data_IF_232738778905
#
_entry.id   IF_232738778905
#
_cell.length_a   1.000
_cell.length_b   1.000
_cell.length_c   1.000
_cell.angle_alpha   90.00
_cell.angle_beta   90.00
_cell.angle_gamma   90.00
#
_symmetry.space_group_name_H-M   'P 1'
#
loop_
_entity.id
_entity.type
_entity.pdbx_description
1 polymer ?
#
# COMPACT_ATOMS: atom_id res chain seq x y z
N UNK A 1 -6.48 -1.87 -19.59
CA UNK A 1 -5.75 -1.93 -18.80
C UNK A 1 -5.26 -2.45 -17.64
N UNK A 2 -3.80 -2.53 -17.02
CA UNK A 2 -3.31 -3.33 -16.01
C UNK A 2 -2.96 -2.45 -14.52
N UNK A 3 -3.75 -2.73 -13.49
CA UNK A 3 -3.57 -2.08 -12.19
C UNK A 3 -2.47 -3.43 -11.40
N UNK A 4 -1.78 -2.50 -10.68
CA UNK A 4 -0.92 -3.43 -10.20
C UNK A 4 -0.45 -3.02 -8.82
N UNK A 5 -0.77 -4.02 -7.62
CA UNK A 5 -1.33 -3.73 -6.41
C UNK A 5 0.28 -4.39 -5.71
N UNK A 6 1.18 -3.39 -5.21
CA UNK A 6 2.31 -3.76 -4.37
C UNK A 6 2.27 -3.09 -3.10
N UNK A 7 3.37 -4.03 -2.29
CA UNK A 7 3.19 -3.91 -0.59
C UNK A 7 3.91 -5.00 -0.25
N UNK A 8 3.47 -4.99 1.57
CA UNK A 8 3.55 -5.88 2.55
C UNK A 8 2.22 -7.12 2.45
N UNK A 9 2.07 -7.42 3.55
CA UNK A 9 0.71 -8.50 4.25
C UNK A 9 -0.20 -7.53 3.78
N UNK A 10 -0.15 -5.95 4.03
CA UNK A 10 -1.77 -5.33 4.21
C UNK A 10 -2.30 -5.47 3.04
N UNK A 11 -1.35 -6.03 1.38
CA UNK A 11 -1.72 -6.14 0.30
C UNK A 11 -1.57 -7.36 0.03
N UNK A 12 -1.01 -8.20 0.14
CA UNK A 12 -1.11 -9.52 0.47
C UNK A 12 -2.15 -10.22 0.44
N UNK A 13 -2.22 -10.36 1.92
CA UNK A 13 -3.57 -10.83 2.93
C UNK A 13 -3.98 -12.29 2.43
N UNK A 14 -3.33 -12.94 2.20
CA UNK A 14 -3.55 -14.51 2.17
C UNK A 14 -3.84 -14.58 0.52
N UNK A 15 -3.23 -13.73 -0.31
CA UNK A 15 -3.11 -14.04 -1.56
C UNK A 15 -2.76 -15.70 -2.21
N UNK A 16 -3.15 -16.12 -3.05
CA UNK A 16 -2.46 -17.22 -3.42
C UNK A 16 -1.22 -16.83 -4.69
N UNK A 17 0.13 -17.00 -3.82
CA UNK A 17 1.31 -16.46 -4.69
C UNK A 17 1.69 -17.41 -6.02
N UNK A 18 0.61 -18.10 -6.60
CA UNK A 18 0.95 -18.92 -7.68
C UNK A 18 -0.08 -18.31 -8.97
N UNK A 19 -0.74 -17.73 -8.43
CA UNK A 19 -2.03 -16.87 -8.89
C UNK A 19 -1.13 -15.48 -8.86
N UNK A 20 -1.06 -14.45 -9.61
CA UNK A 20 -0.66 -13.14 -9.39
C UNK A 20 -2.09 -12.00 -9.70
N UNK A 21 -3.44 -12.96 -10.38
CA UNK A 21 -4.48 -12.17 -10.03
C UNK A 21 -5.61 -12.75 -8.86
N UNK A 22 -5.11 -13.52 -8.28
CA UNK A 22 -5.72 -13.32 -6.72
C UNK A 22 -5.33 -12.36 -5.74
N UNK A 23 -6.68 -12.06 -5.85
CA UNK A 23 -6.62 -10.61 -5.03
C UNK A 23 -6.72 -10.73 -3.35
N UNK A 24 -6.29 -12.21 -3.11
CA UNK A 24 -6.52 -11.94 -1.14
C UNK A 24 -7.64 -11.72 -0.61
N UNK A 25 -7.62 -11.29 0.72
CA UNK A 25 -8.62 -11.02 1.77
C UNK A 25 -8.38 -9.63 1.68
N UNK A 26 -7.19 -8.81 1.39
CA UNK A 26 -7.55 -7.50 1.79
C UNK A 26 -7.84 -6.12 1.11
N UNK A 27 -7.57 -5.63 1.12
CA UNK A 27 -7.64 -4.07 0.49
C UNK A 27 -7.98 -4.27 -1.09
N UNK A 28 -6.89 -4.90 -1.74
CA UNK A 28 -7.11 -4.95 -3.25
C UNK A 28 -7.92 -5.76 -3.84
N UNK A 29 -8.67 -6.75 -2.98
CA UNK A 29 -9.84 -7.29 -3.64
C UNK A 29 -11.28 -6.62 -3.52
N UNK A 30 -11.34 -5.78 -2.34
CA UNK A 30 -12.33 -4.61 -2.32
C UNK A 30 -12.44 -3.97 -3.34
N UNK A 31 -10.74 -2.79 -3.31
CA UNK A 31 -11.00 -1.99 -4.41
C UNK A 31 -11.10 -2.69 -6.41
N UNK A 32 -10.87 -4.13 -6.27
CA UNK A 32 -10.80 -4.22 -7.70
C UNK A 32 -12.55 -5.14 -7.86
N UNK A 33 -13.43 -5.31 -7.01
CA UNK A 33 -14.73 -5.50 -6.89
C UNK A 33 -15.08 -4.06 -7.25
N UNK A 34 -15.09 -3.12 -6.31
CA UNK A 34 -15.81 -1.78 -6.80
C UNK A 34 -15.36 -1.00 -8.58
N UNK A 35 -14.07 -1.21 -8.29
CA UNK A 35 -13.60 -0.68 -10.23
C UNK A 35 -14.53 -1.86 -11.25
N UNK A 36 -14.44 -3.40 -11.31
CA UNK A 36 -15.23 -4.18 -11.86
C UNK A 36 -16.82 -3.38 -12.00
N UNK A 37 -16.89 -3.64 -10.90
CA UNK A 37 -18.55 -2.91 -11.02
C UNK A 37 -19.16 -1.28 -11.19
N UNK A 38 -18.03 -0.40 -11.30
CA UNK A 38 -18.27 0.67 -11.86
C UNK A 38 -17.81 0.91 -13.25
N UNK A 39 -17.00 -0.09 -13.63
CA UNK A 39 -16.69 -0.14 -15.08
C UNK A 39 -16.33 -1.98 -15.88
N UNK A 40 -17.80 -1.65 -15.88
CA UNK A 40 -18.09 -3.29 -16.64
C UNK A 40 -17.66 -3.55 -17.58
N UNK A 41 -17.46 -3.04 -19.03
CA UNK A 41 -17.38 -2.94 -20.18
C UNK A 41 -15.66 -2.79 -20.27
N UNK A 42 -14.97 -1.99 -19.38
CA UNK A 42 -13.63 -1.86 -19.33
C UNK A 42 -12.47 -3.05 -19.27
N UNK A 43 -11.51 -3.54 -20.32
CA UNK A 43 -10.87 -4.36 -19.72
C UNK A 43 -9.70 -4.19 -19.38
N UNK A 44 -9.90 -4.62 -17.25
CA UNK A 44 -8.78 -4.22 -16.67
C UNK A 44 -8.78 -5.54 -15.94
N UNK A 45 -7.12 -5.44 -16.25
CA UNK A 45 -6.70 -6.64 -15.14
C UNK A 45 -5.79 -6.17 -14.20
N UNK A 46 -5.88 -7.13 -12.78
CA UNK A 46 -5.84 -6.54 -11.68
C UNK A 46 -4.99 -8.09 -11.63
N UNK A 47 -4.20 -7.36 -11.16
CA UNK A 47 -2.11 -7.87 -10.47
C UNK A 47 -2.01 -7.65 -8.62
N UNK A 48 -2.19 -8.83 -8.01
CA UNK A 48 -1.47 -8.24 -6.78
C UNK A 48 -0.10 -8.91 -6.47
N UNK A 49 0.75 -8.31 -5.91
CA UNK A 49 2.27 -9.20 -5.77
C UNK A 49 2.46 -8.29 -4.85
N UNK A 50 1.71 -8.02 -3.36
CA UNK A 50 2.01 -7.78 -2.43
C UNK A 50 2.95 -9.41 -1.55
N UNK A 51 3.41 -9.18 -0.61
CA UNK A 51 4.66 -10.07 -0.01
C UNK A 51 4.68 -9.66 1.90
N UNK A 52 4.03 -10.37 2.14
CA UNK A 52 3.75 -10.52 3.75
C UNK A 52 5.42 -10.67 4.34
N UNK A 53 5.38 -9.26 5.19
CA UNK A 53 6.85 -9.23 6.15
C UNK A 53 7.43 -8.41 5.18
N UNK A 54 7.35 -7.58 3.76
CA UNK A 54 8.66 -6.91 3.43
C UNK A 54 8.37 -5.66 3.76
N UNK A 55 9.83 -5.50 3.56
CA UNK A 55 10.34 -3.91 4.23
C UNK A 55 10.48 -3.23 2.64
N UNK A 56 11.32 -2.17 2.58
CA UNK A 56 11.50 -1.49 1.46
C UNK A 56 12.40 -2.01 0.73
N UNK A 57 13.46 -2.67 1.43
CA UNK A 57 14.90 -3.04 0.64
C UNK A 57 14.20 -3.78 0.47
N UNK A 58 13.35 -5.21 0.12
CA UNK A 58 13.00 -6.51 -0.42
C UNK A 58 12.04 -5.79 -1.66
N UNK A 59 11.39 -5.15 -1.35
CA UNK A 59 10.67 -4.39 -2.64
C UNK A 59 11.43 -3.83 -3.74
N UNK A 60 12.48 -3.20 -3.12
CA UNK A 60 13.73 -2.94 -4.30
C UNK A 60 14.09 -3.75 -4.53
N UNK A 61 14.79 -5.02 -3.83
CA UNK A 61 15.37 -6.32 -4.51
C UNK A 61 14.28 -7.01 -5.66
N UNK A 62 13.57 -6.32 -5.15
CA UNK A 62 12.20 -7.43 -6.36
C UNK A 62 11.36 -6.44 -7.41
N UNK A 63 11.68 -5.14 -7.51
CA UNK A 63 10.94 -4.42 -8.34
C UNK A 63 10.96 -4.52 -9.90
N UNK A 64 11.91 -5.13 -10.37
CA UNK A 64 12.09 -5.15 -11.72
C UNK A 64 11.42 -6.55 -12.32
N UNK A 65 11.29 -7.58 -11.71
CA UNK A 65 10.35 -8.71 -12.13
C UNK A 65 9.38 -8.15 -11.72
N UNK A 66 8.79 -7.56 -10.69
CA UNK A 66 7.31 -7.42 -10.17
C UNK A 66 6.66 -6.30 -10.20
N UNK A 67 7.46 -5.42 -11.17
CA UNK A 67 6.54 -4.07 -10.91
C UNK A 67 7.02 -3.50 -12.91
N UNK A 68 8.52 -3.67 -13.10
CA UNK A 68 9.11 -3.08 -14.67
C UNK A 68 8.71 -3.73 -15.81
N UNK A 69 9.14 -5.17 -15.13
CA UNK A 69 9.06 -6.07 -16.32
C UNK A 69 7.42 -6.42 -16.65
N UNK A 70 6.69 -6.02 -15.90
CA UNK A 70 4.92 -6.11 -16.47
C UNK A 70 4.37 -5.32 -17.10
N UNK A 71 5.30 -3.96 -17.21
CA UNK A 71 4.65 -2.73 -18.17
C UNK A 71 3.26 -2.31 -17.26
N UNK A 72 2.99 -1.75 -16.19
CA UNK A 72 1.56 -2.14 -16.06
C UNK A 72 1.18 -0.89 -15.92
N UNK A 73 -0.28 -0.10 -16.29
CA UNK A 73 -0.48 1.40 -16.46
C UNK A 73 -0.81 1.77 -15.10
N UNK A 74 -1.22 1.61 -13.88
CA UNK A 74 -1.23 1.75 -12.78
C UNK A 74 -0.42 0.87 -11.90
N UNK A 75 0.40 1.60 -10.84
CA UNK A 75 0.98 1.10 -9.87
C UNK A 75 0.63 1.88 -8.46
N UNK A 76 0.33 0.62 -7.76
CA UNK A 76 -0.18 1.27 -5.90
C UNK A 76 0.72 0.67 -4.93
N UNK A 77 1.59 1.54 -4.39
CA UNK A 77 1.98 0.78 -3.42
C UNK A 77 2.19 1.21 -2.07
N UNK A 78 2.14 0.32 -0.97
CA UNK A 78 1.80 0.76 0.80
C UNK A 78 2.76 -0.50 1.12
N UNK A 79 4.05 0.25 1.70
CA UNK A 79 4.99 -0.10 2.21
C UNK A 79 5.68 0.45 3.47
N UNK A 80 6.13 0.33 4.14
CA UNK A 80 7.33 1.10 5.24
C UNK A 80 6.69 0.29 6.78
N UNK A 81 5.69 -0.13 7.15
CA UNK A 81 5.14 -0.34 8.22
C UNK A 81 6.18 -1.69 8.99
N UNK A 82 6.51 -2.27 8.23
CA UNK A 82 7.82 -3.57 8.25
C UNK A 82 9.19 -3.04 9.01
N UNK A 83 9.34 -1.92 8.04
CA UNK A 83 10.75 -1.16 8.45
C UNK A 83 10.88 -0.81 9.89
N UNK A 84 9.40 -0.45 10.31
CA UNK A 84 9.23 -0.04 11.85
C UNK A 84 9.48 -1.34 12.86
N UNK A 85 8.03 -2.22 12.65
CA UNK A 85 8.09 -3.92 12.85
C UNK A 85 9.74 -4.28 13.38
N UNK A 86 10.03 -4.31 12.30
CA UNK A 86 11.51 -5.32 12.18
C UNK A 86 12.51 -4.43 13.06
N UNK A 87 12.54 -3.35 13.96
CA UNK A 87 13.43 -2.69 14.82
C UNK A 87 13.02 -3.00 16.20
N UNK A 88 11.51 -3.84 16.87
CA UNK A 88 10.92 -3.84 17.72
C UNK A 88 11.01 -5.42 17.92
N UNK A 89 11.45 -6.17 16.81
CA UNK A 89 11.17 -7.78 16.91
C UNK A 89 12.48 -8.51 17.39
N UNK A 90 12.38 -9.70 17.72
CA UNK A 90 13.54 -10.29 18.37
C UNK A 90 14.34 -10.64 17.26
N UNK A 91 14.21 -10.57 15.99
CA UNK A 91 14.95 -10.52 15.35
C UNK A 91 15.62 -9.08 14.52
N UNK A 92 16.20 -8.08 15.25
CA UNK A 92 15.96 -6.26 15.04
C UNK A 92 16.90 -6.13 13.75
N UNK A 93 16.04 -5.89 12.58
CA UNK A 93 16.90 -5.44 11.45
C UNK A 93 16.64 -3.63 11.49
N UNK A 94 17.99 -3.22 11.80
CA UNK A 94 18.00 -1.67 12.20
C UNK A 94 18.30 -0.84 10.28
N UNK A 95 17.17 -0.67 10.05
CA UNK A 95 17.22 0.08 8.65
C UNK A 95 16.77 1.39 8.81
N UNK A 96 17.15 2.26 8.96
CA UNK A 96 17.23 3.64 9.33
C UNK A 96 15.89 4.37 8.12
N UNK A 97 15.43 5.56 8.68
CA UNK A 97 14.66 6.05 8.13
C UNK A 97 15.18 6.72 6.50
N UNK A 98 16.18 7.15 6.60
CA UNK A 98 17.22 7.96 5.48
C UNK A 98 17.68 6.29 4.49
N UNK A 99 18.08 5.12 4.96
CA UNK A 99 17.71 3.65 4.17
C UNK A 99 16.45 3.57 3.99
N UNK A 100 14.99 3.96 4.42
CA UNK A 100 13.40 3.92 3.73
C UNK A 100 13.50 4.60 2.49
N UNK A 101 13.87 6.23 2.87
CA UNK A 101 13.72 6.89 1.67
C UNK A 101 14.52 6.33 0.75
N UNK A 102 15.51 6.28 0.88
CA UNK A 102 16.53 5.87 -0.60
C UNK A 102 16.09 5.00 -0.95
N UNK A 103 15.91 3.72 -0.86
CA UNK A 103 14.89 2.26 -0.81
C UNK A 103 13.69 2.87 -1.82
N UNK A 104 12.77 3.80 -1.39
CA UNK A 104 11.34 3.69 -1.88
C UNK A 104 11.63 4.79 -2.94
N UNK A 105 12.57 6.04 -2.66
CA UNK A 105 13.02 7.26 -3.60
C UNK A 105 13.34 5.89 -4.99
N UNK A 106 14.49 5.47 -4.54
CA UNK A 106 15.30 4.15 -6.09
C UNK A 106 13.79 3.66 -6.68
N UNK A 107 13.30 3.11 -5.79
CA UNK A 107 12.04 2.42 -6.94
C UNK A 107 11.09 3.43 -7.62
N UNK A 108 10.88 4.46 -7.14
CA UNK A 108 10.24 5.35 -7.97
C UNK A 108 10.83 6.02 -9.07
N UNK A 109 11.98 6.11 -9.02
CA UNK A 109 12.84 6.83 -9.99
C UNK A 109 12.84 5.91 -11.02
N UNK A 110 13.25 4.28 -10.77
CA UNK A 110 13.11 3.41 -11.79
C UNK A 110 11.81 3.24 -12.19
N UNK A 111 10.59 3.12 -11.61
CA UNK A 111 9.44 3.04 -12.04
C UNK A 111 9.22 4.36 -13.50
N UNK A 112 9.32 5.49 -12.97
CA UNK A 112 9.23 6.99 -13.46
C UNK A 112 10.23 6.40 -15.10
N UNK A 113 11.66 5.93 -14.74
CA UNK A 113 12.27 5.50 -16.00
C UNK A 113 11.89 4.69 -16.43
N UNK A 114 11.43 3.51 -16.17
CA UNK A 114 11.52 2.11 -17.43
C UNK A 114 9.80 2.10 -17.47
N UNK A 115 9.01 2.74 -17.47
CA UNK A 115 7.63 2.47 -17.05
C UNK A 115 7.03 3.61 -17.81
N UNK A 116 5.41 3.77 -18.04
CA UNK A 116 4.89 5.02 -18.08
C UNK A 116 3.64 4.64 -17.21
N UNK A 117 3.80 3.72 -16.02
CA UNK A 117 2.85 3.64 -15.24
C UNK A 117 2.30 4.75 -14.57
N UNK A 118 1.23 5.30 -14.08
CA UNK A 118 1.07 6.16 -12.91
C UNK A 118 0.59 5.54 -11.69
N UNK A 119 1.56 5.93 -11.04
CA UNK A 119 2.28 5.71 -9.69
C UNK A 119 0.96 5.89 -8.23
N UNK A 120 0.54 5.20 -7.80
CA UNK A 120 -0.49 5.60 -7.11
C UNK A 120 -0.02 5.45 -5.18
N UNK A 121 0.55 6.25 -4.19
CA UNK A 121 1.43 6.16 -2.98
C UNK A 121 0.19 5.79 -2.23
N UNK A 122 -0.03 4.86 -1.28
CA UNK A 122 -0.90 4.82 -0.01
C UNK A 122 0.15 5.10 1.23
N UNK A 123 0.14 5.89 2.22
CA UNK A 123 0.53 5.66 3.69
C UNK A 123 0.88 4.57 4.28
N UNK A 124 1.70 4.45 4.85
CA UNK A 124 1.63 3.31 5.91
C UNK A 124 0.57 4.21 6.92
N UNK A 125 0.34 2.99 8.04
CA UNK A 125 -0.68 3.59 9.09
C UNK A 125 -0.35 2.81 9.82
N UNK A 126 -0.59 3.13 11.12
CA UNK A 126 -1.34 2.49 12.76
C UNK A 126 -2.33 2.99 13.09
N UNK A 127 -3.25 1.72 13.94
CA UNK A 127 -4.30 2.13 14.59
C UNK A 127 -3.81 2.25 15.86
N UNK A 128 -4.77 2.70 17.02
CA UNK A 128 -4.48 2.30 18.34
C UNK A 128 -4.38 1.03 19.11
N UNK A 129 -3.22 0.55 19.22
CA UNK A 129 -2.68 -0.61 20.29
C UNK A 129 -1.71 -0.22 21.06
N UNK A 130 -1.75 -1.03 21.99
CA UNK A 130 -0.83 -0.49 23.64
C UNK A 130 0.52 -1.55 23.48
N UNK A 131 0.40 -2.64 22.73
CA UNK A 131 1.45 -3.19 22.51
C UNK A 131 2.49 -2.91 21.28
N UNK A 132 1.96 -1.27 20.39
CA UNK A 132 2.40 -0.77 19.34
C UNK A 132 2.56 0.42 19.44
N UNK A 133 2.26 1.37 20.58
CA UNK A 133 2.28 2.40 20.92
C UNK A 133 4.03 2.85 20.91
N UNK A 134 4.91 1.93 21.16
CA UNK A 134 6.18 2.82 20.84
C UNK A 134 6.62 2.89 19.34
N UNK A 135 6.02 2.48 18.43
CA UNK A 135 6.15 2.24 16.81
C UNK A 135 5.75 3.98 16.33
N UNK A 136 4.87 4.40 17.02
CA UNK A 136 3.90 5.96 16.65
C UNK A 136 5.28 6.80 16.57
N UNK A 137 5.81 7.18 17.45
CA UNK A 137 6.84 8.25 16.96
C UNK A 137 8.05 7.83 15.67
N UNK A 138 8.25 6.59 15.26
CA UNK A 138 8.73 5.92 14.61
C UNK A 138 8.21 6.37 13.06
N UNK A 139 6.65 5.86 13.09
CA UNK A 139 5.96 6.28 11.90
C UNK A 139 5.41 7.69 11.84
N UNK A 140 5.37 8.52 12.73
CA UNK A 140 5.35 9.83 12.73
C UNK A 140 6.45 10.58 11.93
N UNK A 141 7.54 10.11 12.10
CA UNK A 141 8.55 10.73 11.25
C UNK A 141 8.93 10.11 10.02
N UNK A 142 8.16 8.95 9.69
CA UNK A 142 8.14 8.20 8.29
C UNK A 142 7.33 9.14 7.75
N UNK A 143 6.19 9.35 7.88
CA UNK A 143 4.89 10.04 7.40
C UNK A 143 5.42 11.00 6.65
N UNK A 144 6.50 12.02 6.91
CA UNK A 144 6.33 13.44 5.89
C UNK A 144 7.22 12.95 4.87
N UNK A 145 8.21 11.96 5.21
CA UNK A 145 8.85 11.16 4.15
C UNK A 145 8.32 10.83 3.32
N UNK A 146 7.75 9.45 3.06
CA UNK A 146 6.73 9.14 2.40
C UNK A 146 6.18 10.35 1.68
N UNK A 147 5.15 11.63 2.56
CA UNK A 147 4.41 12.39 1.97
C UNK A 147 5.03 13.54 0.62
N UNK A 148 6.32 13.70 0.98
CA UNK A 148 7.50 14.16 0.27
C UNK A 148 7.97 13.44 -1.01
N UNK A 149 8.03 11.96 -0.90
CA UNK A 149 8.03 10.74 -1.98
C UNK A 149 7.06 11.63 -2.63
N UNK A 150 5.97 11.10 -2.37
CA UNK A 150 4.28 11.00 -2.72
C UNK A 150 4.30 12.30 -4.20
N UNK A 151 4.08 13.42 -3.63
CA UNK A 151 4.44 15.03 -3.96
C UNK A 151 5.82 14.61 -4.96
N UNK A 152 6.49 14.35 -5.02
CA UNK A 152 7.71 14.17 -6.01
C UNK A 152 7.36 13.23 -7.02
N UNK A 153 6.73 12.12 -6.67
CA UNK A 153 6.80 10.71 -7.61
C UNK A 153 5.44 10.49 -8.16
N UNK A 154 4.22 10.61 -7.35
CA UNK A 154 3.02 9.98 -7.69
C UNK A 154 2.35 10.66 -8.49
N UNK A 155 1.37 10.21 -9.02
CA UNK A 155 0.03 11.03 -9.53
C UNK A 155 -0.85 11.07 -9.00
N UNK A 156 -1.73 9.96 -7.64
CA UNK A 156 -2.14 9.82 -6.32
C UNK A 156 -1.62 9.38 -5.30
N UNK A 157 -1.69 10.19 -4.42
CA UNK A 157 -1.58 10.12 -2.89
C UNK A 157 -3.34 9.53 -1.97
N UNK A 158 -2.59 8.42 -1.13
CA UNK A 158 -3.84 8.08 -0.25
C UNK A 158 -3.13 8.05 0.89
N UNK A 159 -3.39 9.19 2.23
CA UNK A 159 -2.58 9.71 3.01
C UNK A 159 -3.78 8.34 4.33
N UNK A 160 -3.46 7.22 4.21
CA UNK A 160 -4.04 6.37 5.12
C UNK A 160 -3.99 6.52 6.54
N UNK A 161 -3.03 7.55 6.69
CA UNK A 161 -2.44 8.10 8.35
C UNK A 161 -3.77 8.35 8.77
N UNK A 162 -4.13 9.72 7.70
CA UNK A 162 -4.91 10.72 8.02
C UNK A 162 -6.56 10.85 7.99
N UNK A 163 -6.38 9.82 7.11
CA UNK A 163 -8.53 9.19 6.38
C UNK A 163 -8.13 8.43 7.80
N UNK A 164 -7.46 7.41 8.39
CA UNK A 164 -8.50 6.81 9.45
C UNK A 164 -7.84 7.57 10.40
N UNK A 165 -7.15 8.86 10.94
CA UNK A 165 -7.59 9.46 11.84
C UNK A 165 -9.23 10.30 12.38
N UNK A 166 -9.48 10.33 10.89
CA UNK A 166 -10.67 11.03 11.03
C UNK A 166 -11.84 9.99 10.94
N UNK A 167 -11.33 8.56 10.04
CA UNK A 167 -12.72 7.62 10.48
C UNK A 167 -13.13 7.05 12.08
N UNK A 168 -11.74 6.79 12.90
CA UNK A 168 -11.93 6.43 13.99
C UNK A 168 -12.69 7.05 15.24
N UNK A 169 -12.76 8.49 15.17
CA UNK A 169 -13.96 8.67 15.92
C UNK A 169 -15.40 8.10 16.11
N UNK A 170 -15.49 8.40 14.58
CA UNK A 170 -16.71 7.78 14.40
C UNK A 170 -17.10 6.27 14.31
N UNK A 171 -16.22 5.42 15.50
CA UNK A 171 -16.52 4.14 15.40
C UNK A 171 -16.13 3.87 16.64
N UNK A 172 -17.23 3.35 17.50
CA UNK A 172 -17.21 3.45 19.12
C UNK A 172 -16.80 2.31 19.44
N UNK A 173 -16.23 1.20 18.72
CA UNK A 173 -15.19 -0.35 18.88
C UNK A 173 -13.97 0.24 18.67
N UNK A 174 -13.10 -0.28 19.54
CA UNK A 174 -11.59 0.69 19.30
C UNK A 174 -10.65 -0.71 18.46
N UNK A 175 -11.30 -1.63 18.16
CA UNK A 175 -10.97 -2.74 17.18
C UNK A 175 -11.46 -2.62 15.92
N UNK A 176 -12.36 -1.51 15.61
CA UNK A 176 -13.23 -1.91 14.47
C UNK A 176 -12.95 -1.84 13.30
N UNK A 177 -11.34 -1.32 12.86
CA UNK A 177 -10.92 -1.60 11.35
C UNK A 177 -9.75 -2.54 11.53
N UNK A 178 -9.37 -3.51 12.83
CA UNK A 178 -7.79 -3.68 12.76
C UNK A 178 -7.88 -4.42 14.17
N UNK A 179 -7.42 -5.43 14.52
CA UNK A 179 -7.41 -6.20 15.53
C UNK A 179 -5.91 -5.91 16.05
N UNK A 180 -4.82 -5.58 15.69
CA UNK A 180 -3.49 -5.66 16.13
C UNK A 180 -2.93 -3.98 15.43
N UNK A 181 -3.99 -3.47 15.56
CA UNK A 181 -3.29 -1.81 15.07
C UNK A 181 -2.82 -1.72 13.40
N UNK A 182 -2.42 -2.78 12.79
CA UNK A 182 -1.59 -2.95 11.48
C UNK A 182 -2.25 -3.66 10.39
N UNK A 183 -2.89 -4.92 10.91
CA UNK A 183 -3.38 -5.50 9.88
C UNK A 183 -5.15 -5.66 9.61
N UNK A 184 -5.72 -5.00 8.94
CA UNK A 184 -7.14 -4.57 8.50
C UNK A 184 -7.99 -5.83 8.45
N UNK A 185 -8.94 -6.03 9.43
CA UNK A 185 -9.63 -6.87 9.15
C UNK A 185 -10.49 -6.45 8.33
N UNK A 186 -11.52 -7.47 8.00
CA UNK A 186 -12.65 -7.11 6.84
C UNK A 186 -13.45 -5.49 6.45
N UNK A 187 -13.63 -5.27 7.82
CA UNK A 187 -13.72 -3.83 8.07
C UNK A 187 -13.26 -2.84 7.40
N UNK A 188 -11.79 -2.65 8.07
CA UNK A 188 -10.05 -2.11 7.27
C UNK A 188 -10.14 -2.02 6.30
N UNK A 189 -10.27 -3.75 5.72
CA UNK A 189 -10.12 -3.34 4.44
C UNK A 189 -11.43 -3.34 3.30
N UNK A 190 -11.99 -3.62 3.69
CA UNK A 190 -13.58 -2.53 2.66
C UNK A 190 -13.52 -1.49 2.73
N UNK A 191 -12.53 -1.20 3.68
CA UNK A 191 -12.89 0.63 4.04
C UNK A 191 -11.95 1.45 3.27
N UNK A 192 -10.34 0.56 3.29
CA UNK A 192 -9.30 0.63 2.17
C UNK A 192 -9.43 1.28 1.52
N UNK A 193 -10.09 -0.49 0.66
CA UNK A 193 -10.79 -0.51 -0.90
C UNK A 193 -11.69 0.22 -1.22
N UNK A 194 -12.11 1.17 -0.61
CA UNK A 194 -12.96 2.28 -0.85
C UNK A 194 -12.37 3.37 -1.27
N UNK A 195 -11.61 3.99 -0.15
CA UNK A 195 -10.68 4.98 -0.45
C UNK A 195 -9.89 4.87 -1.78
N UNK A 196 -9.64 3.11 -1.84
CA UNK A 196 -8.38 3.20 -3.01
C UNK A 196 -9.55 3.25 -4.34
N UNK A 197 -10.79 2.54 -4.03
CA UNK A 197 -11.79 3.20 -5.59
C UNK A 197 -11.67 4.92 -5.80
N UNK A 198 -12.28 5.71 -4.97
CA UNK A 198 -12.43 6.67 -5.04
C UNK A 198 -11.24 7.86 -5.39
N UNK A 199 -9.72 7.35 -4.78
CA UNK A 199 -8.96 8.08 -5.52
C UNK A 199 -8.12 7.50 -7.05
N UNK A 200 -8.39 6.18 -7.35
CA UNK A 200 -7.56 5.44 -8.32
C UNK A 200 -9.13 6.42 -9.24
N UNK A 201 -10.37 6.50 -9.57
CA UNK A 201 -11.59 6.42 -10.53
C UNK A 201 -11.15 7.58 -11.74
N UNK A 202 -10.34 8.75 -11.10
CA UNK A 202 -9.96 9.65 -12.22
C UNK A 202 -8.72 9.42 -13.34
N UNK A 203 -7.97 8.48 -12.49
CA UNK A 203 -6.96 7.55 -12.89
C UNK A 203 -7.40 6.68 -14.62
N UNK A 204 -8.62 5.88 -14.21
CA UNK A 204 -9.72 4.60 -14.89
C UNK A 204 -10.23 5.20 -15.84
N UNK A 205 -10.74 6.69 -15.69
CA UNK A 205 -11.66 7.34 -16.62
C UNK A 205 -10.92 8.13 -17.22
N UNK A 206 -9.69 8.45 -17.36
CA UNK A 206 -8.71 9.50 -18.14
C UNK A 206 -8.20 8.23 -19.37
N UNK A 207 -8.42 7.15 -19.21
CA UNK A 207 -7.69 5.80 -20.22
C UNK A 207 -8.95 5.25 -21.20
N UNK A 208 -10.37 4.79 -20.45
CA UNK A 208 -11.43 4.11 -20.94
C UNK A 208 -12.02 4.83 -22.07
#
# INVERSE_FOLDING_TARGET
MRILFQGDSITDAGRDHRNYHNMGNGYPKYAAELIRNAYPDADIEFINLGISGNRTDQLFDRMYNDMIALQPDVISILIGINDIWHRHGANRIETTDAQVEANYRAILERIKAQTNAKIMILSPFLLDNEEKEAWRPELDRLLPVIRTLAKEYADVYLPLDEIFAKALPEQPEPQYYSGDGVHPNQNGSAFIGKQYFDAIAPLIEGSV
#
